data_IF_263390650567
#
_entry.id   IF_263390650567
#
_cell.length_a   1.000
_cell.length_b   1.000
_cell.length_c   1.000
_cell.angle_alpha   90.00
_cell.angle_beta   90.00
_cell.angle_gamma   90.00
#
_symmetry.space_group_name_H-M   'P 1'
#
loop_
_entity.id
_entity.type
_entity.pdbx_description
1 polymer ?
#
# COMPACT_ATOMS: atom_id res chain seq x y z
N UNK A 1 52.23 -89.35 -0.33
CA UNK A 1 50.59 -88.75 -0.26
C UNK A 1 50.94 -87.74 0.50
N UNK A 2 49.82 -86.92 0.61
CA UNK A 2 49.55 -85.49 1.48
C UNK A 2 49.92 -84.08 0.25
N UNK A 3 49.39 -84.03 -0.18
CA UNK A 3 48.06 -83.05 -0.28
C UNK A 3 48.10 -81.99 0.53
N UNK A 4 48.22 -80.60 0.11
CA UNK A 4 47.65 -79.64 1.35
C UNK A 4 48.04 -78.18 0.25
N UNK A 5 47.56 -77.59 -0.42
CA UNK A 5 47.20 -76.30 -0.58
C UNK A 5 47.58 -75.02 -1.29
N UNK A 6 47.88 -74.86 -2.40
CA UNK A 6 48.28 -73.59 -3.05
C UNK A 6 47.45 -72.46 -2.85
N UNK A 7 47.55 -72.11 -2.15
CA UNK A 7 46.69 -70.44 -1.85
C UNK A 7 46.91 -69.44 -3.50
N UNK A 8 45.81 -69.02 -3.98
CA UNK A 8 46.46 -68.28 -5.46
C UNK A 8 46.12 -66.57 -4.66
N UNK A 9 47.26 -66.24 -4.67
CA UNK A 9 47.30 -64.54 -4.55
C UNK A 9 46.74 -64.05 -5.83
N UNK A 10 45.79 -63.40 -5.85
CA UNK A 10 45.02 -63.03 -6.62
C UNK A 10 46.02 -61.64 -7.39
N UNK A 11 45.75 -61.76 -8.77
CA UNK A 11 46.01 -61.28 -9.85
C UNK A 11 45.41 -59.95 -9.88
N UNK A 12 44.32 -59.92 -9.42
CA UNK A 12 43.24 -59.31 -9.39
C UNK A 12 43.49 -57.75 -8.38
N UNK A 13 44.32 -57.61 -7.80
CA UNK A 13 45.10 -56.73 -6.91
C UNK A 13 46.24 -55.82 -7.61
N UNK A 14 46.71 -56.56 -8.41
CA UNK A 14 47.52 -55.49 -9.14
C UNK A 14 46.81 -54.79 -10.84
N UNK A 15 46.28 -55.31 -10.97
CA UNK A 15 45.04 -54.63 -12.14
C UNK A 15 44.32 -53.49 -11.15
N UNK A 16 43.43 -53.84 -10.02
CA UNK A 16 42.56 -52.65 -9.60
C UNK A 16 43.36 -51.72 -9.32
N UNK A 17 44.90 -51.83 -8.57
CA UNK A 17 45.68 -50.42 -8.52
C UNK A 17 46.15 -49.95 -9.25
N UNK A 18 46.30 -50.52 -10.48
CA UNK A 18 46.68 -49.58 -11.98
C UNK A 18 45.98 -48.58 -11.84
N UNK A 19 44.33 -49.10 -12.57
CA UNK A 19 43.36 -48.78 -12.87
C UNK A 19 42.74 -47.35 -11.63
N UNK A 20 43.24 -47.92 -10.13
CA UNK A 20 42.86 -46.47 -9.35
C UNK A 20 43.78 -45.66 -9.46
N UNK A 21 45.24 -45.96 -9.65
CA UNK A 21 45.97 -44.66 -9.32
C UNK A 21 46.12 -44.28 -11.14
N UNK A 22 45.70 -44.52 -11.76
CA UNK A 22 45.15 -44.16 -13.65
C UNK A 22 43.97 -42.76 -13.20
N UNK A 23 42.82 -43.55 -12.52
CA UNK A 23 41.81 -42.36 -12.53
C UNK A 23 41.80 -41.60 -11.07
N UNK A 24 42.88 -41.63 -10.15
CA UNK A 24 43.77 -40.78 -9.39
C UNK A 24 44.36 -39.75 -10.08
N UNK A 25 45.37 -40.07 -10.48
CA UNK A 25 46.16 -38.79 -12.04
C UNK A 25 45.00 -38.02 -12.95
N UNK A 26 44.41 -38.71 -13.11
CA UNK A 26 42.72 -38.03 -14.27
C UNK A 26 42.39 -37.05 -13.75
N UNK A 27 41.66 -37.79 -12.35
CA UNK A 27 40.88 -36.47 -11.44
C UNK A 27 41.82 -35.60 -10.63
N UNK A 28 43.52 -35.71 -10.48
CA UNK A 28 44.16 -35.12 -10.23
C UNK A 28 44.63 -33.87 -11.58
N UNK A 29 44.71 -34.35 -12.50
CA UNK A 29 44.68 -33.85 -13.71
C UNK A 29 43.74 -32.74 -14.19
N UNK A 30 42.35 -33.40 -13.86
CA UNK A 30 41.36 -32.81 -14.63
C UNK A 30 41.22 -31.30 -13.02
N UNK A 31 41.45 -31.56 -11.86
CA UNK A 31 41.38 -30.54 -10.77
C UNK A 31 42.68 -29.52 -10.86
N UNK A 32 43.73 -30.28 -11.53
CA UNK A 32 44.46 -28.91 -12.05
C UNK A 32 44.48 -28.33 -13.50
N UNK A 33 43.55 -28.49 -14.08
CA UNK A 33 43.16 -27.76 -15.04
C UNK A 33 41.85 -26.90 -14.50
N UNK A 34 41.06 -27.39 -13.82
CA UNK A 34 40.25 -26.63 -13.23
C UNK A 34 40.41 -25.52 -12.19
N UNK A 35 41.51 -26.05 -11.66
CA UNK A 35 42.49 -24.60 -11.09
C UNK A 35 42.99 -23.90 -12.00
N UNK A 36 43.91 -23.91 -12.75
CA UNK A 36 44.24 -23.23 -13.30
C UNK A 36 43.10 -22.61 -14.25
N UNK A 37 42.28 -23.08 -14.88
CA UNK A 37 41.04 -22.16 -15.43
C UNK A 37 40.63 -21.15 -14.57
N UNK A 38 40.24 -21.55 -13.54
CA UNK A 38 39.68 -20.77 -12.02
C UNK A 38 41.05 -19.42 -12.13
N UNK A 39 42.07 -19.50 -11.97
CA UNK A 39 43.43 -18.87 -11.55
C UNK A 39 43.24 -17.72 -13.20
N UNK A 40 43.33 -18.53 -14.17
CA UNK A 40 43.29 -17.36 -15.13
C UNK A 40 42.32 -16.82 -15.35
N UNK A 41 40.84 -17.18 -15.25
CA UNK A 41 39.80 -15.90 -15.12
C UNK A 41 40.04 -15.01 -13.85
N UNK A 42 40.77 -15.20 -12.59
CA UNK A 42 41.23 -14.62 -11.96
C UNK A 42 42.08 -13.51 -12.00
N UNK A 43 42.74 -13.80 -12.71
CA UNK A 43 43.85 -12.98 -13.72
C UNK A 43 43.15 -12.14 -14.50
N UNK A 44 42.78 -12.28 -15.17
CA UNK A 44 41.62 -11.48 -16.44
C UNK A 44 40.71 -10.23 -15.56
N UNK A 45 40.31 -11.23 -14.89
CA UNK A 45 39.13 -10.42 -13.92
C UNK A 45 39.94 -9.34 -12.71
N UNK A 46 40.99 -9.72 -12.64
CA UNK A 46 42.28 -8.55 -11.79
C UNK A 46 42.81 -7.40 -12.75
N UNK A 47 43.49 -7.86 -14.49
CA UNK A 47 43.66 -7.36 -15.53
C UNK A 47 42.52 -6.19 -15.40
N UNK A 48 41.00 -6.41 -15.89
CA UNK A 48 40.28 -5.66 -16.18
C UNK A 48 40.08 -4.70 -14.93
N UNK A 49 40.10 -4.59 -13.72
CA UNK A 49 40.19 -4.15 -12.25
C UNK A 49 40.84 -2.85 -12.84
N UNK A 50 42.13 -3.69 -12.90
CA UNK A 50 43.23 -2.46 -13.04
C UNK A 50 43.42 -1.12 -13.99
N UNK A 51 42.60 -1.93 -15.34
CA UNK A 51 42.42 -1.03 -16.54
C UNK A 51 41.44 -0.05 -15.73
N UNK A 52 40.23 -0.47 -15.19
CA UNK A 52 39.13 0.66 -14.75
C UNK A 52 39.70 1.39 -13.62
N UNK A 53 40.66 0.99 -12.64
CA UNK A 53 41.44 1.83 -11.99
C UNK A 53 42.17 3.09 -13.10
N UNK A 54 42.63 2.95 -14.05
CA UNK A 54 43.21 3.35 -14.25
C UNK A 54 42.69 4.76 -15.47
N UNK A 55 41.76 3.86 -16.01
CA UNK A 55 40.51 4.44 -16.59
C UNK A 55 39.97 5.55 -15.64
N UNK A 56 40.23 5.14 -14.70
CA UNK A 56 39.51 6.36 -13.62
C UNK A 56 39.90 7.90 -13.62
N UNK A 57 38.82 8.77 -13.91
CA UNK A 57 39.27 10.08 -14.50
C UNK A 57 39.60 10.94 -12.83
N UNK A 58 40.65 10.73 -12.10
CA UNK A 58 40.41 10.86 -10.84
C UNK A 58 41.43 12.30 -11.13
N UNK A 59 42.42 12.37 -11.67
CA UNK A 59 43.28 13.36 -12.12
C UNK A 59 42.45 14.64 -12.47
N UNK A 60 41.45 14.22 -13.03
CA UNK A 60 40.87 15.20 -14.01
C UNK A 60 39.92 16.02 -12.45
N UNK A 61 39.30 15.10 -11.73
CA UNK A 61 38.36 15.10 -10.66
C UNK A 61 39.03 16.22 -10.00
N UNK A 62 40.61 15.80 -9.08
CA UNK A 62 41.25 16.29 -8.77
C UNK A 62 41.54 17.51 -9.06
N UNK A 63 42.19 17.81 -10.43
CA UNK A 63 42.24 19.24 -10.70
C UNK A 63 40.66 20.21 -10.73
N UNK A 64 40.12 19.25 -10.81
CA UNK A 64 38.26 20.03 -10.75
C UNK A 64 38.03 20.74 -9.28
N UNK A 65 38.67 19.93 -8.41
CA UNK A 65 38.48 20.51 -7.02
C UNK A 65 39.55 20.99 -6.42
N UNK A 66 40.65 20.97 -7.05
CA UNK A 66 41.59 22.30 -6.64
C UNK A 66 40.95 23.95 -6.98
N UNK A 67 40.95 24.23 -8.81
CA UNK A 67 39.88 24.65 -9.29
C UNK A 67 38.93 25.45 -8.58
N UNK A 68 37.85 25.02 -8.00
CA UNK A 68 36.81 25.25 -7.19
C UNK A 68 37.16 25.69 -6.12
N UNK A 69 38.09 25.07 -5.26
CA UNK A 69 39.02 25.57 -4.19
C UNK A 69 39.42 27.19 -4.79
N UNK A 70 40.42 26.87 -5.18
CA UNK A 70 40.99 28.59 -5.88
C UNK A 70 39.94 29.44 -5.74
N UNK A 71 38.42 29.26 -7.32
CA UNK A 71 37.17 29.72 -7.02
C UNK A 71 36.97 30.59 -5.72
N UNK A 72 36.62 29.55 -4.82
CA UNK A 72 35.88 29.67 -3.73
C UNK A 72 36.87 30.76 -2.45
N UNK A 73 38.56 30.29 -2.63
CA UNK A 73 39.20 31.56 -2.20
C UNK A 73 39.16 33.16 -2.58
N UNK A 74 39.30 32.97 -3.75
CA UNK A 74 39.03 34.95 -4.93
C UNK A 74 38.05 35.17 -4.41
N UNK A 75 36.95 34.31 -4.35
CA UNK A 75 35.65 35.07 -4.37
C UNK A 75 35.68 35.56 -2.31
N UNK A 76 35.88 34.84 -1.61
CA UNK A 76 36.11 35.21 -0.11
C UNK A 76 37.15 36.11 0.19
N UNK A 77 38.11 36.26 -0.67
CA UNK A 77 38.97 37.41 -0.74
C UNK A 77 38.23 38.83 -1.09
N UNK A 78 37.59 38.79 -2.43
CA UNK A 78 36.96 39.96 -3.09
C UNK A 78 35.67 39.99 -2.05
N UNK A 79 35.15 39.04 -1.28
CA UNK A 79 33.91 39.98 -0.26
C UNK A 79 34.57 40.46 0.91
N UNK A 80 35.61 39.73 0.88
CA UNK A 80 36.15 40.53 2.40
C UNK A 80 36.85 41.96 2.10
N UNK A 81 37.53 41.94 1.01
CA UNK A 81 37.50 43.59 0.41
C UNK A 81 36.30 44.33 0.09
N UNK A 82 35.29 43.73 0.00
CA UNK A 82 34.43 44.70 -0.34
C UNK A 82 33.26 45.23 0.94
N UNK A 83 33.40 44.09 1.73
CA UNK A 83 32.94 44.38 3.47
C UNK A 83 33.80 45.26 3.74
N UNK A 84 35.48 45.15 3.98
CA UNK A 84 36.29 46.34 4.49
C UNK A 84 35.84 47.79 3.85
N UNK A 85 35.53 47.53 2.50
CA UNK A 85 35.08 48.96 1.59
C UNK A 85 33.79 49.43 2.44
N UNK A 86 32.93 48.46 2.18
CA UNK A 86 31.48 49.38 3.05
C UNK A 86 32.13 49.47 4.26
N UNK A 87 32.77 48.78 5.43
CA UNK A 87 33.07 49.22 6.42
C UNK A 87 33.43 50.88 6.69
N UNK A 88 34.61 50.96 5.92
CA UNK A 88 35.57 52.20 5.90
C UNK A 88 34.35 53.62 5.46
N UNK A 89 33.46 53.21 4.14
CA UNK A 89 32.33 53.93 3.46
C UNK A 89 31.33 54.48 4.38
N UNK A 90 30.88 53.28 5.23
CA UNK A 90 30.14 53.75 6.34
C UNK A 90 30.88 54.83 7.66
N UNK A 91 32.01 54.26 7.84
CA UNK A 91 32.97 54.95 9.03
C UNK A 91 33.19 57.00 8.39
N UNK A 92 33.16 56.57 6.85
CA UNK A 92 33.27 58.25 6.80
C UNK A 92 31.81 59.07 6.03
N UNK A 93 30.82 58.35 5.95
CA UNK A 93 29.53 58.64 5.63
C UNK A 93 29.25 59.81 7.34
N UNK A 94 29.42 58.05 8.89
CA UNK A 94 28.88 58.81 9.57
C UNK A 94 30.00 59.93 9.96
N UNK A 95 31.15 60.21 9.80
CA UNK A 95 32.23 60.94 10.04
C UNK A 95 31.16 62.54 9.12
N UNK A 96 31.11 62.71 7.64
CA UNK A 96 30.54 63.40 7.49
C UNK A 96 29.40 64.08 7.93
N UNK A 97 28.17 63.32 8.72
CA UNK A 97 27.01 63.52 9.46
C UNK A 97 27.39 64.02 10.16
N UNK A 98 28.49 63.64 10.90
CA UNK A 98 28.89 64.63 12.19
C UNK A 98 29.39 66.10 11.96
N UNK A 99 30.02 66.14 11.16
CA UNK A 99 30.83 67.21 10.26
C UNK A 99 29.71 68.67 10.04
N UNK A 100 28.67 67.79 9.13
CA UNK A 100 27.36 68.85 9.04
C UNK A 100 26.45 69.13 9.64
N UNK A 101 26.15 68.15 11.09
CA UNK A 101 25.70 68.54 11.98
C UNK A 101 26.31 69.55 13.04
N UNK A 102 27.62 69.27 12.87
CA UNK A 102 28.62 70.89 13.79
C UNK A 102 28.08 71.64 12.94
N UNK A 103 28.56 71.75 11.54
CA UNK A 103 28.14 73.42 10.44
C UNK A 103 26.89 73.88 10.72
N UNK A 104 25.65 72.74 10.48
CA UNK A 104 24.51 73.16 11.05
C UNK A 104 24.68 74.09 12.39
N UNK A 105 25.03 73.59 13.56
CA UNK A 105 24.99 73.99 14.75
C UNK A 105 25.24 75.36 14.53
N UNK A 106 27.02 75.39 13.96
CA UNK A 106 26.84 77.02 13.85
C UNK A 106 26.56 77.82 12.91
N UNK A 107 26.02 77.43 11.54
CA UNK A 107 25.24 78.26 11.05
C UNK A 107 23.93 78.99 11.60
N UNK A 108 23.10 77.76 12.49
CA UNK A 108 22.27 77.87 13.72
C UNK A 108 22.46 79.39 14.85
N UNK A 109 23.74 79.21 15.06
CA UNK A 109 24.11 80.04 16.12
C UNK A 109 24.52 81.67 15.24
N UNK A 110 25.03 81.68 14.20
CA UNK A 110 25.60 82.53 13.51
C UNK A 110 24.02 83.70 13.01
N UNK A 111 23.41 82.42 12.65
CA UNK A 111 21.70 82.67 11.84
C UNK A 111 21.01 83.68 13.28
N UNK A 112 20.81 83.29 14.26
CA UNK A 112 21.05 83.51 15.52
C UNK A 112 21.28 85.07 15.98
N UNK A 113 22.84 84.99 15.98
CA UNK A 113 23.09 86.25 16.47
C UNK A 113 22.65 87.42 15.19
N UNK A 114 22.58 87.23 14.04
CA UNK A 114 21.96 88.07 12.84
C UNK A 114 20.80 88.27 13.36
N UNK A 115 19.47 87.69 13.65
CA UNK A 115 18.51 87.89 13.56
C UNK A 115 18.78 88.92 14.87
N UNK A 116 19.03 88.56 16.18
CA UNK A 116 19.59 89.65 17.11
C UNK A 116 20.02 91.66 16.79
N UNK A 117 21.09 91.48 16.07
CA UNK A 117 21.71 92.65 15.53
C UNK A 117 20.24 92.86 14.52
N UNK A 118 19.87 92.38 13.85
CA UNK A 118 18.77 92.89 12.69
C UNK A 118 17.77 93.92 13.70
N UNK A 119 17.46 93.04 14.78
CA UNK A 119 16.13 94.00 15.58
C UNK A 119 16.54 94.80 16.06
N UNK A 120 17.86 94.94 16.81
CA UNK A 120 18.93 95.66 17.45
C UNK A 120 18.54 97.02 16.15
N UNK A 121 19.00 96.93 15.18
CA UNK A 121 19.14 97.98 14.23
C UNK A 121 17.97 98.40 13.89
N UNK A 122 16.90 97.55 13.67
CA UNK A 122 15.58 98.17 13.40
C UNK A 122 14.80 98.90 14.68
N UNK A 123 15.24 98.45 15.99
CA UNK A 123 14.97 99.31 16.63
C UNK A 123 15.30 101.08 16.85
N UNK A 124 16.50 100.41 17.04
CA UNK A 124 17.10 101.72 16.81
C UNK A 124 16.92 103.12 15.20
N UNK A 125 16.58 102.30 14.26
CA UNK A 125 16.15 102.98 12.77
C UNK A 125 14.59 103.39 13.64
N UNK A 126 13.67 102.58 14.33
CA UNK A 126 12.66 103.26 15.06
C UNK A 126 13.03 104.83 15.55
N UNK A 127 13.49 104.38 16.61
CA UNK A 127 14.07 105.23 17.48
C UNK A 127 14.33 106.68 17.05
N UNK A 128 15.14 106.36 15.93
CA UNK A 128 15.74 107.13 14.99
C UNK A 128 14.32 107.86 13.88
N UNK A 129 14.01 107.28 13.49
CA UNK A 129 12.67 107.76 12.58
C UNK A 129 12.07 108.67 13.90
N UNK A 130 11.26 107.75 15.14
CA UNK A 130 10.41 108.35 16.11
C UNK A 130 10.83 110.25 16.49
N UNK A 131 12.04 110.51 16.70
CA UNK A 131 12.93 111.13 17.16
C UNK A 131 12.77 112.42 15.87
N UNK A 132 13.08 112.12 14.91
CA UNK A 132 13.31 113.09 13.94
C UNK A 132 11.98 113.32 13.69
N UNK A 133 10.70 112.44 13.36
CA UNK A 133 9.48 112.89 13.13
C UNK A 133 9.09 113.91 14.44
N UNK A 134 9.62 113.16 15.46
CA UNK A 134 9.35 114.66 16.91
C UNK A 134 9.62 115.84 16.46
N UNK A 135 11.28 116.10 16.13
CA UNK A 135 11.42 117.24 15.82
C UNK A 135 10.54 117.76 14.59
N UNK A 136 10.30 117.01 13.62
CA UNK A 136 9.83 118.16 12.43
C UNK A 136 8.53 117.81 12.88
N UNK A 137 7.22 117.49 13.57
CA UNK A 137 6.32 118.44 14.24
C UNK A 137 6.49 119.10 14.92
N UNK A 138 7.18 119.13 16.07
CA UNK A 138 7.14 120.47 16.44
C UNK A 138 7.84 121.52 15.33
N UNK A 139 8.63 121.61 14.93
CA UNK A 139 9.09 122.55 14.02
C UNK A 139 8.46 123.32 12.80
N UNK A 140 7.35 122.41 12.34
CA UNK A 140 6.39 122.57 11.39
C UNK A 140 4.65 123.32 12.41
N UNK A 141 4.02 122.41 13.65
CA UNK A 141 3.46 122.89 14.26
C UNK A 141 3.65 124.37 14.58
N UNK A 142 4.80 124.83 14.41
CA UNK A 142 5.58 126.29 15.58
C UNK A 142 5.06 127.74 14.04
N UNK A 143 4.95 127.17 12.80
CA UNK A 143 4.92 127.82 11.90
C UNK A 143 3.56 127.81 11.19
N UNK A 144 2.59 127.26 11.88
CA UNK A 144 0.83 126.97 11.57
C UNK A 144 0.08 128.17 12.08
N UNK A 145 -0.67 128.76 11.73
CA UNK A 145 -1.57 129.56 11.94
C UNK A 145 -2.59 127.93 13.04
N UNK A 146 -3.45 128.82 14.01
CA UNK A 146 -4.51 127.68 14.68
C UNK A 146 -5.32 126.85 13.83
N UNK A 147 -5.82 127.35 12.70
CA UNK A 147 -7.08 127.67 11.72
C UNK A 147 -6.64 126.41 10.58
N UNK A 148 -5.16 126.11 10.24
CA UNK A 148 -4.78 125.14 9.90
C UNK A 148 -4.50 124.15 10.50
N UNK A 149 -3.67 124.10 11.63
CA UNK A 149 -3.29 123.03 12.44
C UNK A 149 -4.74 121.93 12.55
N UNK A 150 -5.54 122.65 13.10
CA UNK A 150 -7.13 122.40 13.10
C UNK A 150 -7.55 122.07 11.92
N UNK A 151 -7.42 122.18 10.98
CA UNK A 151 -7.95 121.73 9.47
C UNK A 151 -7.00 120.01 9.09
N UNK A 152 -5.71 120.14 9.58
CA UNK A 152 -4.74 119.09 9.28
C UNK A 152 -5.24 118.09 10.43
N UNK A 153 -5.48 118.13 11.53
CA UNK A 153 -5.92 117.69 12.42
C UNK A 153 -7.40 116.87 12.02
N UNK A 154 -8.10 117.37 11.68
CA UNK A 154 -9.14 117.14 11.08
C UNK A 154 -9.11 115.99 10.34
N UNK A 155 -8.25 116.12 9.32
CA UNK A 155 -8.01 115.41 8.18
C UNK A 155 -7.60 114.13 8.46
N UNK A 156 -6.60 114.29 9.56
CA UNK A 156 -5.50 112.86 10.13
C UNK A 156 -6.70 112.35 11.44
N UNK A 157 -7.44 112.85 11.52
CA UNK A 157 -9.32 112.28 12.34
C UNK A 157 -9.75 111.60 11.65
N UNK A 158 -9.93 111.92 10.11
CA UNK A 158 -10.40 111.41 9.13
C UNK A 158 -10.07 109.69 8.97
N UNK A 159 -8.80 110.38 8.46
CA UNK A 159 -8.05 108.94 8.02
C UNK A 159 -7.60 107.97 8.67
N UNK A 160 -7.64 108.48 9.97
CA UNK A 160 -7.59 107.32 10.84
C UNK A 160 -9.24 106.68 11.50
N UNK A 161 -9.69 107.48 11.23
CA UNK A 161 -11.41 106.57 11.06
C UNK A 161 -11.79 105.96 9.77
N UNK A 162 -10.93 106.10 8.63
CA UNK A 162 -11.20 105.24 7.24
C UNK A 162 -10.67 104.26 7.94
N UNK A 163 -9.47 104.07 8.49
CA UNK A 163 -7.97 103.17 8.70
C UNK A 163 -8.50 102.27 9.60
N UNK A 164 -9.52 102.24 10.88
CA UNK A 164 -9.87 102.06 11.91
C UNK A 164 -11.11 101.30 10.97
N UNK A 165 -11.92 101.59 10.40
CA UNK A 165 -13.21 100.90 10.20
C UNK A 165 -12.08 99.63 9.10
N UNK A 166 -11.54 99.90 8.22
CA UNK A 166 -10.99 99.03 7.21
C UNK A 166 -10.31 98.21 8.24
N UNK A 167 -9.62 98.24 9.39
CA UNK A 167 -9.16 97.19 10.11
C UNK A 167 -9.68 96.13 11.11
N UNK A 168 -10.60 96.82 11.12
CA UNK A 168 -12.10 96.58 11.56
C UNK A 168 -12.69 95.17 11.03
N UNK A 169 -12.80 95.59 9.88
CA UNK A 169 -13.37 94.32 9.13
C UNK A 169 -12.51 93.39 8.67
N UNK A 170 -11.01 93.55 8.35
CA UNK A 170 -10.02 92.29 8.46
C UNK A 170 -9.64 91.93 9.39
N UNK A 171 -10.29 92.22 11.06
CA UNK A 171 -10.18 91.72 12.05
C UNK A 171 -11.43 90.61 12.03
N UNK A 172 -13.07 91.32 11.35
CA UNK A 172 -13.65 90.34 11.18
C UNK A 172 -13.69 89.37 10.24
N UNK A 173 -13.14 89.44 9.30
CA UNK A 173 -12.55 88.56 8.20
C UNK A 173 -11.91 87.45 8.79
N UNK A 174 -10.66 87.58 9.65
CA UNK A 174 -9.49 86.71 10.28
C UNK A 174 -10.69 86.14 11.67
N UNK A 175 -11.45 86.82 12.32
CA UNK A 175 -11.81 86.03 13.08
C UNK A 175 -12.98 84.63 12.00
N UNK A 176 -13.85 84.95 11.52
CA UNK A 176 -14.88 84.65 10.43
C UNK A 176 -13.85 83.23 9.69
N UNK A 177 -12.47 83.34 9.26
CA UNK A 177 -11.83 82.62 9.24
C UNK A 177 -10.84 81.22 10.11
N UNK A 178 -10.28 82.25 11.20
CA UNK A 178 -10.05 81.33 12.87
C UNK A 178 -11.61 80.61 13.02
N UNK A 179 -13.07 80.96 13.14
CA UNK A 179 -13.90 80.00 13.36
C UNK A 179 -14.24 78.86 12.33
N UNK A 180 -14.54 78.89 11.24
CA UNK A 180 -14.04 78.03 9.95
C UNK A 180 -13.11 76.77 10.20
N UNK A 181 -12.00 77.34 10.59
CA UNK A 181 -11.23 76.86 10.69
C UNK A 181 -10.91 75.73 11.84
N UNK A 182 -11.26 75.97 12.98
CA UNK A 182 -11.44 75.25 14.49
C UNK A 182 -12.53 74.30 14.05
N UNK A 183 -13.75 74.73 13.34
CA UNK A 183 -14.92 73.97 12.82
C UNK A 183 -14.33 72.30 11.75
N UNK A 184 -13.29 73.31 11.49
CA UNK A 184 -12.63 72.13 10.18
C UNK A 184 -11.89 71.03 11.19
N UNK A 185 -10.80 72.05 12.19
CA UNK A 185 -9.97 71.75 12.72
C UNK A 185 -11.13 70.18 13.67
N UNK A 186 -11.90 70.65 14.88
CA UNK A 186 -12.98 69.37 15.34
C UNK A 186 -13.24 68.52 14.76
N UNK A 187 -14.14 68.78 13.37
CA UNK A 187 -14.18 67.21 12.48
C UNK A 187 -13.14 66.27 12.05
N UNK A 188 -12.01 67.31 12.31
CA UNK A 188 -10.43 66.36 11.30
C UNK A 188 -10.71 65.21 12.67
N UNK A 189 -10.69 65.85 14.19
CA UNK A 189 -10.23 65.19 15.15
C UNK A 189 -10.88 64.18 15.43
N UNK A 190 -12.50 64.46 15.23
CA UNK A 190 -13.61 63.34 15.22
C UNK A 190 -13.02 62.28 14.21
N UNK A 191 -12.96 62.62 13.16
CA UNK A 191 -12.59 61.62 11.88
C UNK A 191 -11.47 60.70 12.66
N UNK A 192 -10.44 61.02 12.77
CA UNK A 192 -8.73 60.49 12.78
C UNK A 192 -9.54 59.52 14.01
N UNK A 193 -10.29 60.29 15.52
CA UNK A 193 -10.35 59.43 16.45
C UNK A 193 -11.55 58.07 15.80
N UNK A 194 -12.21 58.54 15.08
CA UNK A 194 -13.07 57.27 14.72
C UNK A 194 -12.33 56.45 14.29
N UNK A 195 -11.18 56.57 12.95
CA UNK A 195 -10.72 55.68 12.22
C UNK A 195 -9.43 55.16 13.62
N UNK A 196 -8.97 55.30 14.10
CA UNK A 196 -8.05 55.02 15.20
C UNK A 196 -8.97 54.23 15.63
N UNK A 197 -9.78 54.23 16.38
CA UNK A 197 -10.83 53.15 17.07
C UNK A 197 -11.03 51.89 16.25
N UNK A 198 -11.37 52.36 15.22
CA UNK A 198 -11.68 51.59 13.90
C UNK A 198 -10.13 50.34 13.62
N UNK A 199 -9.03 51.03 13.66
CA UNK A 199 -7.91 50.62 13.41
C UNK A 199 -7.47 49.51 14.42
N UNK A 200 -7.66 50.07 15.80
CA UNK A 200 -7.38 49.37 16.84
C UNK A 200 -8.24 48.07 16.59
N UNK A 201 -9.43 47.97 16.61
CA UNK A 201 -10.74 47.42 16.94
C UNK A 201 -9.94 45.66 15.84
N UNK A 202 -9.97 46.42 14.70
CA UNK A 202 -9.17 45.41 13.49
C UNK A 202 -8.15 44.36 13.72
N UNK A 203 -6.85 45.59 13.93
CA UNK A 203 -5.80 44.84 14.73
C UNK A 203 -5.85 43.91 15.56
N UNK A 204 -6.81 44.02 17.11
CA UNK A 204 -7.50 43.44 17.76
C UNK A 204 -7.90 41.81 17.28
N UNK A 205 -8.82 42.03 15.88
CA UNK A 205 -9.30 40.88 15.38
C UNK A 205 -7.90 40.05 14.75
N UNK A 206 -7.14 40.75 13.95
CA UNK A 206 -6.06 39.79 13.55
C UNK A 206 -5.56 39.20 14.61
N UNK A 207 -5.06 39.42 15.58
CA UNK A 207 -4.34 39.35 16.88
C UNK A 207 -4.56 38.10 17.08
N UNK A 208 -6.11 38.10 17.17
CA UNK A 208 -6.89 36.72 17.27
C UNK A 208 -6.81 35.97 16.64
N UNK A 209 -7.41 36.13 15.35
CA UNK A 209 -7.26 34.95 14.05
C UNK A 209 -5.24 34.73 13.67
N UNK A 210 -4.30 35.08 14.23
CA UNK A 210 -2.97 34.82 13.97
C UNK A 210 -2.90 33.76 15.10
N UNK A 211 -3.51 34.18 16.26
CA UNK A 211 -3.24 33.33 17.66
C UNK A 211 -4.24 31.70 17.01
N UNK A 212 -5.44 31.95 16.72
CA UNK A 212 -6.15 30.88 16.27
C UNK A 212 -5.61 29.69 15.25
N UNK A 213 -4.73 30.47 14.45
CA UNK A 213 -4.12 29.99 13.20
C UNK A 213 -2.88 29.38 13.57
N UNK A 214 -2.28 30.04 14.27
CA UNK A 214 -1.08 29.04 15.17
C UNK A 214 -1.69 27.93 16.05
N UNK A 215 -2.51 27.80 16.50
CA UNK A 215 -2.99 27.06 17.30
C UNK A 215 -3.26 25.43 16.33
N UNK A 216 -3.92 25.92 15.01
CA UNK A 216 -4.57 24.94 13.98
C UNK A 216 -3.37 24.62 13.60
N UNK A 217 -1.96 25.25 13.39
CA UNK A 217 -1.10 24.41 12.91
C UNK A 217 -0.32 23.51 13.63
N UNK A 218 -0.29 24.11 14.97
CA UNK A 218 0.29 23.40 15.85
C UNK A 218 -0.52 21.95 16.09
N UNK A 219 -1.45 21.85 16.05
CA UNK A 219 -2.96 20.59 16.08
C UNK A 219 -2.63 19.80 14.56
N UNK A 220 -2.46 20.17 13.69
CA UNK A 220 -2.27 19.60 12.52
C UNK A 220 -1.10 19.25 12.52
N UNK A 221 -0.07 19.71 12.80
CA UNK A 221 1.46 19.17 12.95
C UNK A 221 1.50 17.57 14.14
N UNK A 222 0.87 17.96 15.35
CA UNK A 222 0.65 16.71 16.11
C UNK A 222 0.15 15.52 15.38
N UNK A 223 -1.31 15.94 14.57
CA UNK A 223 -2.22 14.95 13.73
C UNK A 223 -1.27 14.26 12.78
N UNK A 224 0.02 15.01 11.90
CA UNK A 224 0.85 14.49 10.93
C UNK A 224 2.27 13.61 12.00
N UNK A 225 2.26 14.21 13.06
CA UNK A 225 2.97 13.08 13.78
C UNK A 225 2.56 11.77 14.01
N UNK A 226 1.46 11.92 14.55
CA UNK A 226 0.77 10.77 15.21
C UNK A 226 0.22 9.47 13.53
N UNK A 227 -0.19 10.23 12.37
CA UNK A 227 -0.65 9.84 11.50
C UNK A 227 1.45 8.99 11.07
N UNK A 228 1.98 9.59 10.76
CA UNK A 228 3.25 9.24 11.04
C UNK A 228 3.94 8.01 11.55
N UNK A 229 3.49 8.02 12.34
CA UNK A 229 3.64 6.86 13.61
C UNK A 229 2.72 5.38 13.30
N UNK A 230 1.78 5.28 13.28
CA UNK A 230 0.75 4.65 12.92
C UNK A 230 1.01 4.08 10.94
N UNK A 231 1.49 4.72 10.10
CA UNK A 231 2.11 4.26 8.76
C UNK A 231 3.54 3.80 9.00
N UNK A 232 4.21 3.77 9.83
CA UNK A 232 5.39 3.20 10.26
C UNK A 232 5.39 1.86 11.41
N UNK A 233 4.29 1.85 12.52
CA UNK A 233 3.79 0.74 12.57
C UNK A 233 2.81 -0.56 11.87
N UNK A 234 2.02 0.24 10.83
CA UNK A 234 1.63 -1.18 9.72
C UNK A 234 3.11 -1.10 9.02
N UNK A 235 3.69 -0.42 8.68
CA UNK A 235 4.79 -1.23 8.20
C UNK A 235 5.38 -2.41 8.63
N UNK A 236 6.34 -1.79 10.06
CA UNK A 236 6.36 -3.20 10.70
C UNK A 236 5.58 -4.37 10.86
N UNK A 237 4.21 -4.02 10.94
CA UNK A 237 3.03 -5.16 10.98
C UNK A 237 3.25 -5.98 9.58
N UNK A 238 3.33 -5.22 8.21
CA UNK A 238 3.22 -5.86 7.20
C UNK A 238 4.42 -6.44 7.07
N UNK A 239 5.66 -5.88 7.09
CA UNK A 239 6.74 -6.57 6.92
C UNK A 239 7.58 -7.69 7.74
N UNK A 240 6.76 -7.43 9.35
CA UNK A 240 6.55 -9.13 10.38
C UNK A 240 5.83 -10.13 9.54
N UNK A 241 4.25 -9.90 8.91
CA UNK A 241 4.01 -10.76 8.33
C UNK A 241 4.26 -11.20 7.08
N UNK A 242 4.89 -10.41 6.23
CA UNK A 242 5.59 -11.06 5.28
C UNK A 242 6.81 -11.91 5.57
N UNK A 243 7.50 -11.89 6.31
CA UNK A 243 8.67 -12.28 6.86
C UNK A 243 8.22 -13.79 7.67
N UNK A 244 7.09 -14.10 8.08
CA UNK A 244 6.43 -14.98 8.56
C UNK A 244 5.66 -15.92 7.21
N UNK A 245 4.94 -15.50 6.71
CA UNK A 245 4.14 -15.74 5.38
C UNK A 245 5.89 -16.92 4.51
N UNK A 246 6.66 -15.97 4.33
CA UNK A 246 8.58 -16.52 3.99
C UNK A 246 8.76 -17.85 4.44
N UNK A 247 8.99 -17.51 5.67
CA UNK A 247 9.03 -19.02 6.29
C UNK A 247 8.00 -19.83 6.15
N UNK A 248 6.70 -19.81 6.14
CA UNK A 248 6.14 -21.26 6.06
C UNK A 248 6.41 -21.34 4.75
N UNK A 249 6.75 -20.41 3.53
CA UNK A 249 7.22 -21.00 2.47
C UNK A 249 7.81 -21.47 2.11
N UNK A 250 8.76 -21.44 2.58
CA UNK A 250 10.31 -22.22 2.84
C UNK A 250 9.64 -23.51 3.44
N UNK A 251 9.31 -23.89 4.94
CA UNK A 251 8.90 -24.88 5.02
C UNK A 251 8.25 -25.72 4.18
N UNK A 252 7.01 -25.15 3.72
CA UNK A 252 6.33 -25.98 2.62
C UNK A 252 7.20 -26.07 1.56
N UNK A 253 8.48 -25.50 0.82
CA UNK A 253 8.83 -25.94 -0.26
C UNK A 253 9.91 -27.45 0.75
N UNK A 254 10.24 -27.42 1.81
CA UNK A 254 11.30 -28.38 2.48
C UNK A 254 10.52 -29.42 2.48
N UNK A 255 9.41 -29.47 2.54
CA UNK A 255 8.27 -30.55 2.86
C UNK A 255 8.00 -30.99 1.16
N UNK A 256 7.96 -30.56 0.20
CA UNK A 256 7.52 -31.01 -0.80
C UNK A 256 8.94 -31.32 -1.31
N UNK A 257 10.01 -30.70 -1.30
CA UNK A 257 11.14 -31.94 -1.40
C UNK A 257 11.24 -32.83 -0.86
N UNK A 258 11.08 -33.10 0.70
CA UNK A 258 10.51 -34.62 0.62
C UNK A 258 9.83 -35.36 0.22
N UNK A 259 8.92 -35.05 0.13
CA UNK A 259 7.80 -35.76 -0.58
C UNK A 259 8.20 -36.00 -1.74
N UNK A 260 9.29 -35.32 -2.76
CA UNK A 260 9.56 -35.59 -4.22
C UNK A 260 10.65 -36.89 -3.84
N UNK A 261 11.01 -36.58 -3.13
CA UNK A 261 12.35 -37.55 -2.54
C UNK A 261 11.78 -38.94 -2.04
N UNK A 262 11.20 -39.06 -1.72
CA UNK A 262 9.40 -39.95 -0.60
C UNK A 262 9.43 -40.77 -1.71
N UNK A 263 8.55 -39.71 -3.04
CA UNK A 263 8.37 -40.59 -3.90
C UNK A 263 9.01 -41.07 -5.45
N UNK A 264 10.42 -40.80 -4.89
CA UNK A 264 11.17 -40.78 -6.53
C UNK A 264 12.04 -42.88 -5.60
N UNK A 265 11.97 -42.42 -4.42
CA UNK A 265 12.49 -43.55 -3.69
C UNK A 265 11.14 -44.83 -3.66
N UNK A 266 9.91 -44.46 -3.61
CA UNK A 266 9.10 -45.18 -4.25
C UNK A 266 9.06 -45.90 -5.39
N UNK A 267 9.29 -45.11 -6.21
CA UNK A 267 9.40 -45.17 -7.97
C UNK A 267 10.08 -46.48 -8.06
N UNK A 268 11.49 -45.75 -7.89
CA UNK A 268 12.67 -46.72 -8.08
C UNK A 268 12.32 -47.92 -7.13
N UNK A 269 12.10 -48.17 -5.99
CA UNK A 269 11.57 -49.47 -5.47
C UNK A 269 10.09 -50.10 -6.32
N UNK A 270 9.35 -49.19 -7.28
CA UNK A 270 8.08 -50.43 -7.94
C UNK A 270 9.26 -50.59 -8.90
N UNK A 271 10.03 -49.88 -9.82
CA UNK A 271 11.35 -50.28 -10.74
C UNK A 271 12.10 -51.00 -9.99
N UNK A 272 12.74 -50.99 -8.96
CA UNK A 272 13.44 -51.99 -8.60
C UNK A 272 12.54 -53.18 -8.46
N UNK A 273 11.67 -53.20 -7.93
CA UNK A 273 10.52 -54.55 -7.95
C UNK A 273 10.24 -55.47 -9.34
N UNK A 274 10.06 -54.12 -10.40
CA UNK A 274 10.02 -54.79 -11.62
C UNK A 274 11.41 -55.34 -12.33
N UNK A 275 12.34 -54.69 -11.75
CA UNK A 275 13.85 -55.92 -11.66
C UNK A 275 14.31 -56.97 -10.77
N UNK A 276 14.74 -57.03 -9.90
CA UNK A 276 14.26 -58.01 -8.78
C UNK A 276 13.15 -59.17 -8.75
N UNK A 277 11.74 -58.59 -8.69
CA UNK A 277 10.79 -59.54 -9.67
C UNK A 277 10.95 -59.18 -10.71
N UNK A 278 11.61 -59.46 -11.70
CA UNK A 278 11.77 -60.31 -12.56
C UNK A 278 10.42 -61.46 -12.43
N UNK A 279 9.56 -61.44 -12.36
CA UNK A 279 8.60 -61.80 -13.22
C UNK A 279 8.25 -61.38 -14.59
N UNK A 280 9.78 -61.30 -15.35
CA UNK A 280 8.87 -61.97 -16.79
C UNK A 280 8.05 -62.53 -16.54
N UNK A 281 6.25 -61.94 -17.06
CA UNK A 281 5.22 -62.56 -17.00
C UNK A 281 5.70 -63.71 -17.16
N UNK A 282 5.62 -65.09 -16.69
CA UNK A 282 6.91 -65.78 -16.83
C UNK A 282 6.72 -66.80 -18.35
N UNK A 283 7.39 -67.29 -18.63
CA UNK A 283 6.79 -68.12 -19.71
C UNK A 283 5.51 -68.94 -19.34
N UNK A 284 5.23 -69.59 -18.42
CA UNK A 284 4.22 -70.19 -17.56
C UNK A 284 3.38 -69.17 -17.23
N UNK A 285 3.12 -68.03 -16.93
CA UNK A 285 2.22 -67.15 -16.86
C UNK A 285 1.87 -66.79 -18.25
N UNK A 286 2.61 -66.22 -19.21
CA UNK A 286 2.31 -66.11 -20.43
C UNK A 286 1.37 -66.82 -20.91
N UNK A 287 2.31 -68.62 -21.12
CA UNK A 287 1.24 -69.55 -21.28
C UNK A 287 -0.02 -69.88 -20.81
N UNK A 288 0.17 -69.32 -20.02
CA UNK A 288 -1.00 -69.98 -18.58
C UNK A 288 -2.22 -68.60 -18.90
N UNK A 289 -1.49 -67.64 -19.22
CA UNK A 289 -2.17 -66.29 -19.76
C UNK A 289 -3.09 -66.99 -21.25
N UNK A 290 -2.39 -67.22 -21.93
CA UNK A 290 -2.78 -67.85 -23.23
C UNK A 290 -3.57 -68.94 -23.22
N UNK A 291 -3.30 -70.05 -22.04
CA UNK A 291 -4.18 -70.96 -22.13
C UNK A 291 -5.31 -70.91 -21.56
N UNK A 292 -5.76 -70.00 -20.84
CA UNK A 292 -6.60 -69.23 -19.86
C UNK A 292 -7.53 -68.77 -21.15
N UNK A 293 -6.86 -67.82 -22.19
CA UNK A 293 -7.22 -67.16 -23.39
C UNK A 293 -7.87 -68.37 -24.45
N UNK A 294 -6.98 -69.76 -24.66
CA UNK A 294 -7.93 -70.44 -25.41
C UNK A 294 -8.57 -71.34 -24.75
N UNK A 295 -9.16 -71.52 -23.80
CA UNK A 295 -9.73 -72.06 -22.54
C UNK A 295 -11.25 -71.67 -22.67
N UNK A 296 -10.96 -70.01 -22.85
CA UNK A 296 -12.41 -68.89 -22.87
C UNK A 296 -12.62 -69.37 -24.24
N UNK A 297 -11.38 -69.30 -25.19
CA UNK A 297 -11.83 -69.67 -26.98
C UNK A 297 -13.25 -70.74 -26.80
N UNK A 298 -12.26 -72.01 -26.43
CA UNK A 298 -13.17 -73.42 -26.59
C UNK A 298 -14.21 -72.86 -25.98
N UNK A 299 -14.43 -72.78 -24.98
CA UNK A 299 -15.96 -72.63 -24.32
C UNK A 299 -16.53 -71.75 -25.36
N UNK A 300 -16.62 -70.61 -25.39
CA UNK A 300 -17.25 -70.02 -26.46
C UNK A 300 -17.38 -70.77 -27.28
N UNK A 301 -16.43 -71.48 -28.28
CA UNK A 301 -17.50 -72.19 -29.40
C UNK A 301 -18.35 -73.23 -29.44
N UNK A 302 -17.93 -73.73 -27.89
CA UNK A 302 -18.65 -75.04 -27.74
C UNK A 302 -20.60 -74.32 -27.43
N UNK A 303 -20.41 -73.26 -26.40
CA UNK A 303 -21.92 -72.63 -26.39
C UNK A 303 -22.20 -72.04 -27.36
N UNK A 304 -21.47 -72.03 -28.60
CA UNK A 304 -22.10 -71.43 -30.30
C UNK A 304 -22.91 -73.18 -30.71
N UNK A 305 -21.57 -73.96 -30.63
CA UNK A 305 -22.31 -75.18 -30.92
C UNK A 305 -23.73 -75.99 -29.99
N UNK A 306 -23.63 -75.70 -29.04
CA UNK A 306 -24.64 -75.95 -28.18
C UNK A 306 -26.17 -75.15 -28.72
N UNK A 307 -26.09 -73.88 -28.94
CA UNK A 307 -26.64 -72.87 -29.62
C UNK A 307 -27.29 -73.75 -31.00
N UNK A 308 -26.39 -73.65 -31.40
CA UNK A 308 -26.62 -74.41 -33.09
C UNK A 308 -27.71 -75.55 -33.29
N UNK A 309 -26.82 -76.33 -32.42
CA UNK A 309 -27.75 -77.87 -31.98
C UNK A 309 -29.20 -77.79 -31.43
N UNK A 310 -29.30 -76.49 -30.15
CA UNK A 310 -30.46 -76.41 -30.03
C UNK A 310 -31.36 -75.76 -31.26
N UNK A 311 -31.08 -75.17 -31.75
CA UNK A 311 -31.84 -74.22 -33.27
C UNK A 311 -32.33 -75.07 -34.00
N UNK A 312 -31.58 -76.37 -34.06
CA UNK A 312 -31.94 -77.80 -35.03
C UNK A 312 -32.93 -78.31 -34.30
N UNK A 313 -32.78 -78.47 -33.13
CA UNK A 313 -34.00 -79.61 -32.32
C UNK A 313 -35.11 -78.85 -32.41
N UNK A 314 -35.15 -77.35 -32.17
CA UNK A 314 -36.21 -76.56 -32.45
C UNK A 314 -36.84 -77.21 -33.69
N UNK A 315 -36.12 -76.60 -34.76
CA UNK A 315 -36.91 -77.15 -35.70
C UNK A 315 -37.11 -78.21 -35.82
N UNK A 316 -36.44 -79.47 -35.45
CA UNK A 316 -36.99 -80.97 -35.45
C UNK A 316 -38.42 -80.63 -35.10
N UNK A 317 -38.55 -80.30 -33.84
CA UNK A 317 -39.81 -80.14 -33.12
C UNK A 317 -40.97 -79.36 -33.57
N UNK A 318 -40.48 -78.10 -34.35
CA UNK A 318 -41.40 -77.78 -34.72
C UNK A 318 -42.32 -78.70 -36.53
N UNK A 319 -41.14 -79.41 -36.79
CA UNK A 319 -41.46 -80.08 -37.62
C UNK A 319 -42.26 -81.39 -37.53
N UNK A 320 -41.92 -82.23 -36.33
CA UNK A 320 -42.81 -83.07 -35.82
C UNK A 320 -43.91 -82.38 -35.73
N UNK A 321 -43.86 -81.30 -34.70
CA UNK A 321 -45.25 -80.84 -33.81
C UNK A 321 -46.28 -80.84 -35.54
N UNK A 322 -45.73 -80.33 -36.64
CA UNK A 322 -46.48 -80.34 -38.18
C UNK A 322 -47.29 -81.23 -38.22
N UNK A 323 -45.82 -82.46 -38.32
CA UNK A 323 -46.68 -83.90 -38.64
C UNK A 323 -47.82 -84.23 -38.02
N UNK A 324 -47.65 -84.55 -36.63
CA UNK A 324 -48.78 -84.88 -35.43
C UNK A 324 -49.88 -83.93 -35.43
N UNK A 325 -49.75 -82.48 -36.36
CA UNK A 325 -50.84 -82.23 -36.09
C UNK A 325 -51.23 -82.50 -37.37
N UNK A 326 -50.84 -83.02 -38.60
CA UNK A 326 -51.54 -83.60 -39.58
C UNK A 326 -51.86 -84.96 -39.45
N UNK A 327 -51.16 -85.82 -38.53
CA UNK A 327 -51.34 -87.18 -38.10
C UNK A 327 -52.97 -86.95 -37.58
N UNK A 328 -53.00 -86.17 -36.51
CA UNK A 328 -54.49 -86.10 -35.40
C UNK A 328 -55.28 -85.50 -36.62
N UNK A 329 -54.98 -84.41 -37.39
CA UNK A 329 -55.78 -84.49 -38.00
C UNK A 329 -56.49 -85.44 -39.30
N UNK A 330 -55.77 -86.32 -39.42
CA UNK A 330 -56.21 -87.42 -40.09
C UNK A 330 -57.22 -88.48 -39.44
N UNK A 331 -56.48 -89.00 -38.02
CA UNK A 331 -57.10 -89.37 -37.19
C UNK A 331 -58.53 -89.07 -36.76
N UNK A 332 -58.46 -87.18 -36.52
CA UNK A 332 -59.85 -86.94 -36.44
C UNK A 332 -60.88 -86.84 -37.88
N UNK A 333 -60.62 -87.49 -38.63
CA UNK A 333 -61.22 -87.62 -39.88
C UNK A 333 -61.41 -89.31 -39.95
N UNK A 334 -60.70 -89.59 -39.91
CA UNK A 334 -61.27 -91.04 -39.77
C UNK A 334 -61.68 -91.71 -38.25
N UNK A 335 -61.85 -91.12 -37.48
CA UNK A 335 -62.72 -91.44 -36.11
C UNK A 335 -64.26 -90.60 -36.53
N UNK A 336 -64.53 -89.64 -37.37
CA UNK A 336 -65.59 -89.35 -38.14
C UNK A 336 -66.15 -90.39 -39.29
N UNK A 337 -65.29 -90.95 -39.92
CA UNK A 337 -65.78 -92.32 -40.90
C UNK A 337 -66.19 -93.55 -39.89
N UNK A 338 -65.33 -94.05 -38.59
CA UNK A 338 -65.84 -95.16 -38.08
C UNK A 338 -66.93 -95.14 -37.26
N UNK A 339 -67.91 -94.16 -37.56
CA UNK A 339 -69.02 -94.54 -36.62
C UNK A 339 -69.97 -95.35 -36.65
N UNK A 340 -69.93 -96.89 -36.15
CA UNK A 340 -70.80 -97.58 -36.47
C UNK A 340 -69.99 -99.21 -35.59
N UNK A 341 -70.59 -99.48 -33.78
CA UNK A 341 -70.55 -100.53 -33.76
C UNK A 341 -69.71 -101.81 -33.14
N UNK A 342 -69.09 -102.04 -32.49
CA UNK A 342 -69.81 -102.09 -30.87
C UNK A 342 -68.05 -103.23 -30.50
N UNK A 343 -68.67 -104.18 -29.19
CA UNK A 343 -67.91 -103.41 -27.76
C UNK A 343 -67.02 -104.56 -27.01
N UNK A 344 -65.67 -103.93 -26.48
CA UNK A 344 -66.16 -104.01 -24.88
C UNK A 344 -65.37 -105.76 -24.69
N UNK A 345 -64.65 -106.33 -24.10
CA UNK A 345 -64.30 -107.14 -22.96
C UNK A 345 -62.58 -106.59 -22.52
N UNK A 346 -62.40 -106.99 -20.87
CA UNK A 346 -61.70 -106.41 -20.18
C UNK A 346 -60.77 -107.96 -19.47
N UNK A 347 -59.58 -107.02 -18.90
CA UNK A 347 -59.13 -107.95 -18.02
C UNK A 347 -58.01 -107.17 -17.19
N UNK A 348 -57.58 -108.04 -16.29
CA UNK A 348 -57.03 -107.61 -14.84
C UNK A 348 -55.74 -107.74 -14.51
N UNK A 349 -55.44 -106.87 -13.90
CA UNK A 349 -53.82 -107.18 -12.79
C UNK A 349 -52.59 -107.45 -13.18
N UNK A 350 -51.45 -106.54 -12.91
CA UNK A 350 -50.61 -107.20 -12.43
C UNK A 350 -49.71 -105.84 -11.67
N UNK A 351 -48.82 -106.03 -10.55
CA UNK A 351 -48.63 -105.57 -8.96
C UNK A 351 -46.97 -105.59 -9.12
N UNK A 352 -46.44 -104.20 -8.49
CA UNK A 352 -45.20 -103.91 -7.87
C UNK A 352 -43.88 -103.73 -8.79
N UNK A 353 -42.81 -103.10 -8.87
CA UNK A 353 -42.65 -102.66 -7.27
C UNK A 353 -42.37 -101.07 -6.62
N UNK A 354 -42.22 -100.39 -5.48
CA UNK A 354 -41.66 -99.38 -4.97
C UNK A 354 -40.11 -99.48 -4.84
N UNK A 355 -39.83 -98.00 -5.18
CA UNK A 355 -38.14 -97.75 -4.75
C UNK A 355 -38.09 -96.71 -3.86
N UNK A 356 -37.90 -96.18 -3.03
CA UNK A 356 -37.45 -95.27 -2.28
C UNK A 356 -36.31 -96.16 -1.36
N UNK A 357 -35.25 -95.28 -0.68
CA UNK A 357 -34.03 -94.17 -0.92
C UNK A 357 -32.79 -95.05 -0.05
N UNK A 358 -31.78 -94.95 -0.36
CA UNK A 358 -30.40 -95.12 0.08
C UNK A 358 -30.04 -93.77 0.81
N UNK A 359 -30.67 -93.90 2.50
CA UNK A 359 -29.74 -92.88 3.26
C UNK A 359 -29.01 -93.26 3.83
N UNK A 360 -27.69 -92.31 3.97
CA UNK A 360 -26.45 -92.71 4.65
C UNK A 360 -25.23 -92.12 3.94
N UNK A 361 -25.13 -90.58 4.32
CA UNK A 361 -23.94 -90.00 4.42
C UNK A 361 -24.47 -88.89 5.57
N UNK A 362 -24.44 -88.91 7.10
CA UNK A 362 -24.19 -87.98 8.19
C UNK A 362 -23.26 -87.15 8.34
N UNK A 363 -23.09 -85.88 8.10
CA UNK A 363 -21.81 -84.68 8.80
C UNK A 363 -23.01 -83.78 9.40
N UNK A 364 -23.04 -83.55 10.87
CA UNK A 364 -23.16 -83.43 11.62
C UNK A 364 -21.99 -82.25 12.14
N UNK A 365 -21.97 -80.78 12.19
CA UNK A 365 -20.91 -80.38 12.52
C UNK A 365 -20.30 -79.29 11.50
N UNK A 366 -20.41 -77.76 11.21
CA UNK A 366 -19.95 -76.89 12.48
C UNK A 366 -20.19 -75.32 11.86
N UNK A 367 -20.46 -75.00 13.47
CA UNK A 367 -21.50 -73.65 13.08
C UNK A 367 -21.06 -72.60 12.45
N UNK A 368 -21.95 -71.85 12.41
CA UNK A 368 -21.93 -69.83 12.01
C UNK A 368 -20.60 -69.18 12.55
N UNK A 369 -19.91 -69.27 11.95
CA UNK A 369 -19.83 -67.29 12.13
C UNK A 369 -19.65 -66.40 10.67
N UNK A 370 -19.54 -65.09 10.64
CA UNK A 370 -19.22 -63.75 9.95
C UNK A 370 -18.62 -64.14 8.68
N UNK A 371 -18.70 -63.40 7.87
CA UNK A 371 -19.02 -61.49 7.61
C UNK A 371 -19.58 -61.18 6.72
N UNK A 372 -20.59 -60.33 7.00
CA UNK A 372 -20.81 -58.63 7.10
C UNK A 372 -20.95 -58.50 5.90
N UNK A 373 -22.13 -57.85 5.68
CA UNK A 373 -22.64 -56.43 4.26
C UNK A 373 -23.86 -56.11 5.11
N UNK A 374 -24.11 -55.26 6.06
CA UNK A 374 -24.73 -53.89 6.83
C UNK A 374 -25.17 -53.02 5.12
N UNK A 375 -26.69 -52.87 4.61
CA UNK A 375 -27.07 -51.47 4.31
C UNK A 375 -28.44 -51.58 4.75
N UNK A 376 -28.57 -50.51 4.98
CA UNK A 376 -29.63 -49.21 4.97
C UNK A 376 -30.68 -49.85 6.16
N UNK A 377 -30.26 -48.85 7.54
CA UNK A 377 -31.60 -48.24 8.11
C UNK A 377 -31.75 -46.40 8.77
N UNK A 378 -32.16 -45.80 8.56
CA UNK A 378 -32.20 -44.23 8.77
C UNK A 378 -31.25 -43.95 9.89
N UNK A 379 -31.04 -42.56 9.80
CA UNK A 379 -30.95 -41.02 10.81
C UNK A 379 -30.41 -41.56 12.40
N UNK A 380 -29.19 -40.94 12.46
CA UNK A 380 -29.09 -39.96 13.57
C UNK A 380 -28.00 -39.52 13.53
N UNK A 381 -28.35 -37.88 13.55
CA UNK A 381 -26.81 -36.62 13.61
C UNK A 381 -26.15 -37.03 15.25
N UNK A 382 -25.05 -36.90 15.48
CA UNK A 382 -24.29 -36.13 16.42
C UNK A 382 -22.83 -36.17 16.52
N UNK A 383 -21.83 -35.31 16.63
CA UNK A 383 -20.67 -35.82 17.14
C UNK A 383 -20.87 -35.19 18.32
N UNK A 384 -20.57 -35.65 19.40
CA UNK A 384 -19.70 -35.55 20.97
C UNK A 384 -18.64 -35.98 21.39
N UNK A 385 -17.50 -34.97 21.02
CA UNK A 385 -17.21 -34.32 22.66
C UNK A 385 -17.61 -34.97 23.54
N UNK A 386 -15.84 -35.57 23.67
CA UNK A 386 -15.50 -35.63 25.37
C UNK A 386 -13.81 -35.56 25.21
N UNK A 387 -13.64 -34.18 26.21
CA UNK A 387 -13.57 -33.79 27.22
C UNK A 387 -13.01 -33.22 27.72
N UNK A 388 -12.68 -31.76 28.45
CA UNK A 388 -11.78 -31.07 29.95
C UNK A 388 -12.13 -29.99 29.69
N UNK A 389 -12.50 -29.19 30.36
CA UNK A 389 -12.83 -27.95 31.44
C UNK A 389 -12.29 -27.16 31.04
N UNK A 390 -13.39 -25.89 30.88
CA UNK A 390 -13.60 -24.78 31.06
C UNK A 390 -12.85 -24.35 32.60
N UNK A 391 -12.24 -22.75 32.68
CA UNK A 391 -13.18 -21.75 32.32
C UNK A 391 -12.92 -20.01 31.88
N UNK A 392 -14.13 -19.78 31.42
CA UNK A 392 -14.75 -18.41 31.28
C UNK A 392 -13.55 -16.86 31.44
N UNK A 393 -13.10 -16.21 30.12
CA UNK A 393 -12.99 -14.83 29.99
C UNK A 393 -13.66 -14.40 29.01
N UNK A 394 -14.68 -13.38 29.70
CA UNK A 394 -15.90 -12.35 29.48
C UNK A 394 -15.60 -11.71 28.17
N UNK A 395 -16.15 -12.00 27.46
CA UNK A 395 -16.51 -11.20 26.04
C UNK A 395 -17.44 -10.81 25.46
N UNK A 396 -18.23 -9.85 26.47
CA UNK A 396 -19.18 -9.30 26.29
C UNK A 396 -19.27 -8.81 24.64
N UNK A 397 -20.10 -9.09 23.57
CA UNK A 397 -20.14 -8.80 22.63
C UNK A 397 -21.53 -7.50 22.70
N UNK A 398 -20.66 -6.48 23.13
CA UNK A 398 -21.68 -5.21 23.15
C UNK A 398 -21.43 -4.20 22.09
N UNK A 399 -20.70 -4.44 20.73
CA UNK A 399 -20.48 -3.37 19.88
C UNK A 399 -21.63 -2.82 19.16
N UNK A 400 -21.91 -1.58 19.27
CA UNK A 400 -22.99 -0.91 18.78
C UNK A 400 -22.77 -1.23 16.96
N UNK A 401 -23.99 -2.01 16.39
CA UNK A 401 -24.84 -1.68 15.10
C UNK A 401 -24.36 -0.40 14.41
N UNK A 402 -23.63 -0.08 13.26
CA UNK A 402 -23.58 0.92 12.65
C UNK A 402 -24.00 1.12 11.17
N UNK A 403 -25.12 2.09 10.74
CA UNK A 403 -25.84 1.90 9.59
C UNK A 403 -24.22 2.39 8.34
N UNK A 404 -24.40 1.72 7.39
CA UNK A 404 -23.20 1.84 6.41
C UNK A 404 -23.26 3.03 6.01
N UNK A 405 -24.48 3.79 5.60
CA UNK A 405 -24.65 5.35 4.81
C UNK A 405 -24.36 6.44 5.81
N UNK A 406 -25.25 6.52 6.53
CA UNK A 406 -24.89 7.74 7.78
C UNK A 406 -24.45 7.52 9.24
N UNK A 407 -23.64 5.87 9.20
CA UNK A 407 -22.41 6.06 10.60
C UNK A 407 -23.41 6.22 12.12
N UNK A 408 -24.82 6.24 11.38
CA UNK A 408 -25.64 6.25 12.67
C UNK A 408 -25.71 5.24 13.76
N UNK A 409 -25.16 5.38 15.09
CA UNK A 409 -24.80 4.07 16.07
C UNK A 409 -26.73 3.23 16.66
N UNK A 410 -26.51 2.22 16.77
CA UNK A 410 -27.48 1.67 17.36
C UNK A 410 -27.28 0.12 18.71
N UNK A 411 -27.87 0.37 19.40
CA UNK A 411 -27.52 -0.99 20.44
C UNK A 411 -27.50 -1.90 19.65
N UNK A 412 -27.36 -3.11 20.00
CA UNK A 412 -27.43 -4.98 19.87
C UNK A 412 -28.52 -5.37 20.14
N UNK A 413 -29.06 -4.86 21.85
CA UNK A 413 -30.92 -4.49 21.94
C UNK A 413 -31.76 -4.60 20.76
N UNK A 414 -31.36 -3.41 20.43
CA UNK A 414 -32.06 -2.78 19.07
C UNK A 414 -32.49 -3.03 17.90
N UNK A 415 -32.24 -4.05 17.63
CA UNK A 415 -31.96 -4.40 16.13
C UNK A 415 -33.23 -4.35 15.15
N UNK A 416 -34.39 -4.45 15.49
CA UNK A 416 -35.46 -3.86 14.76
C UNK A 416 -35.49 -2.27 14.51
N UNK A 417 -35.18 -1.62 15.09
CA UNK A 417 -35.03 0.18 15.05
C UNK A 417 -34.07 0.37 14.21
N UNK A 418 -32.70 -0.42 14.10
CA UNK A 418 -31.45 -0.53 13.28
C UNK A 418 -32.55 -0.84 11.81
N UNK A 419 -32.83 -1.91 11.48
CA UNK A 419 -32.94 -2.35 9.86
C UNK A 419 -34.26 -1.49 9.98
N UNK A 420 -35.09 -0.79 10.61
CA UNK A 420 -35.98 0.19 9.74
C UNK A 420 -35.14 1.11 9.36
N UNK A 421 -34.30 2.14 10.17
CA UNK A 421 -33.79 3.24 10.15
C UNK A 421 -32.91 2.68 8.65
N UNK A 422 -32.36 1.34 8.32
CA UNK A 422 -31.47 1.20 7.30
C UNK A 422 -32.08 1.35 6.08
N UNK A 423 -33.64 0.85 6.21
CA UNK A 423 -34.46 0.71 5.14
C UNK A 423 -35.09 2.34 4.68
N UNK A 424 -35.00 3.34 5.95
CA UNK A 424 -35.58 4.66 5.32
C UNK A 424 -34.31 5.12 4.53
N UNK A 425 -33.14 4.89 5.44
CA UNK A 425 -31.95 5.72 5.36
C UNK A 425 -31.24 5.15 3.49
N UNK A 426 -31.66 4.25 3.28
CA UNK A 426 -30.76 3.79 1.80
C UNK A 426 -31.99 3.44 1.17
N UNK A 427 -33.10 4.27 1.04
CA UNK A 427 -34.65 4.80 0.27
C UNK A 427 -34.33 6.36 -0.20
N UNK A 428 -33.31 7.11 0.75
CA UNK A 428 -33.49 8.66 0.27
C UNK A 428 -32.25 8.90 0.15
#
# INVERSE_FOLDING_TARGET
>A
MDIGIKKPVSTDYYEIKLVFDTKVVECLKNQLLEANEQLSASLTKTKELETLLQSSDDDAKTAKIVHLEDACQRRNKDLQECSEMCRVLNAETKRLQEDLSASQNQLGKVSQELNTWKEKAQNLESKVLDVSMQKMAVQKESNLSLADRLKIAEGQVEQLDKENSRLTDQLREVIGMNTRWQRYNEQREVHVLKLTKTNQHQQSKITVLEQQKRDLEQSINGLNVMLQKLKDEQRKNTDAAILALEHQVAQREDRISELVEELSALKMYIQGGENESGLPQRAEDKERIQLLEQQAKTYKDDFEQERRDRERLQSNVDILRHRLHSTSRKLAALEQENTYTTPNVGLKTGSAPVYQPPRGLVARGIARPRYTSDEDTYLTSNVEIDGQDEPDGQGSNTEPLQCPRCAQEFSVANHCSFMTHVGICLDQ
#
